data_IF_684944019962
#
_entry.id   IF_684944019962
#
_cell.length_a   1.000
_cell.length_b   1.000
_cell.length_c   1.000
_cell.angle_alpha   90.00
_cell.angle_beta   90.00
_cell.angle_gamma   90.00
#
_symmetry.space_group_name_H-M   'P 1'
#
loop_
_entity.id
_entity.type
_entity.pdbx_description
1 polymer ?
#
# COMPACT_ATOMS: atom_id res chain seq x y z
N UNK A 1 -5.03 41.22 -7.00
CA UNK A 1 -4.79 40.29 -6.48
C UNK A 1 -3.75 39.43 -5.79
N UNK A 2 -3.16 39.74 -4.89
CA UNK A 2 -1.77 38.83 -4.17
C UNK A 2 -2.16 37.37 -4.38
N UNK A 3 -1.50 37.18 -5.57
CA UNK A 3 -1.18 35.61 -5.57
C UNK A 3 -0.22 35.02 -4.81
N UNK A 4 -0.35 34.79 -3.27
CA UNK A 4 0.78 34.10 -2.22
C UNK A 4 0.66 33.07 -3.09
N UNK A 5 1.82 32.50 -3.00
CA UNK A 5 2.40 31.34 -3.78
C UNK A 5 2.64 30.32 -3.05
N UNK A 6 1.63 30.56 -1.54
CA UNK A 6 1.54 29.25 -0.58
C UNK A 6 0.14 29.61 -0.24
N UNK A 7 -0.31 30.58 -0.42
CA UNK A 7 -1.90 31.15 0.27
C UNK A 7 -3.13 30.65 -0.80
N UNK A 8 -3.97 30.25 -0.75
CA UNK A 8 -5.44 29.85 -0.81
C UNK A 8 -5.85 31.21 0.16
N UNK A 9 -7.23 31.85 -0.43
CA UNK A 9 -8.00 32.77 -0.44
C UNK A 9 -9.09 31.94 0.84
N UNK A 10 -9.08 30.84 0.22
CA UNK A 10 -10.03 29.85 1.51
C UNK A 10 -9.57 29.85 2.70
N UNK A 11 -10.41 30.17 3.22
CA UNK A 11 -9.97 29.59 5.12
C UNK A 11 -10.24 28.27 5.55
N UNK A 12 -11.03 27.22 4.73
CA UNK A 12 -11.14 26.08 4.71
C UNK A 12 -10.25 25.20 3.50
N UNK A 13 -9.07 24.92 3.06
CA UNK A 13 -8.12 24.29 2.21
C UNK A 13 -8.69 22.13 2.45
N UNK A 14 -9.36 22.35 1.20
CA UNK A 14 -9.50 20.47 0.96
C UNK A 14 -8.83 20.24 -0.30
N UNK A 15 -8.08 19.30 -0.53
CA UNK A 15 -7.39 18.70 -1.61
C UNK A 15 -7.13 17.24 -1.52
N UNK A 16 -7.75 16.35 -1.94
CA UNK A 16 -7.50 14.90 -2.24
C UNK A 16 -7.84 14.24 -1.00
N UNK A 17 -8.79 15.10 -0.38
CA UNK A 17 -9.14 14.39 0.91
C UNK A 17 -8.29 15.36 2.38
N UNK A 18 -7.34 15.91 2.00
CA UNK A 18 -6.76 16.61 3.50
C UNK A 18 -7.50 17.61 3.41
N UNK A 19 -8.43 17.92 4.84
CA UNK A 19 -8.32 19.53 5.18
C UNK A 19 -7.88 20.00 5.93
N UNK A 20 -8.04 21.46 5.60
CA UNK A 20 -7.15 22.19 6.88
C UNK A 20 -7.74 23.55 6.79
N UNK A 21 -8.40 23.74 8.32
CA UNK A 21 -8.84 24.98 8.73
C UNK A 21 -8.10 25.63 8.91
N UNK A 22 -8.05 27.07 7.95
CA UNK A 22 -6.86 28.15 8.91
C UNK A 22 -7.38 29.11 9.97
N UNK A 23 -8.79 29.24 9.71
CA UNK A 23 -8.90 29.64 11.10
C UNK A 23 -8.93 29.08 12.52
N UNK A 24 -8.66 27.96 12.66
CA UNK A 24 -8.34 27.05 13.92
C UNK A 24 -6.81 26.80 14.26
N UNK A 25 -6.11 26.72 12.98
CA UNK A 25 -4.85 26.95 13.00
C UNK A 25 -4.11 27.94 13.77
N UNK A 26 -3.31 27.74 15.02
CA UNK A 26 -2.86 28.45 16.31
C UNK A 26 -1.41 28.38 15.73
N UNK A 27 -0.80 27.84 14.97
CA UNK A 27 0.67 27.46 14.11
C UNK A 27 1.56 26.88 15.03
N UNK A 28 1.21 26.27 16.00
CA UNK A 28 1.85 25.13 17.20
C UNK A 28 2.91 24.23 16.58
N UNK A 29 2.50 23.85 15.44
CA UNK A 29 3.79 22.95 14.23
C UNK A 29 3.92 21.20 14.67
N UNK A 30 2.90 21.24 15.59
CA UNK A 30 2.95 19.59 16.07
C UNK A 30 2.73 18.71 14.81
N UNK A 31 1.86 19.10 14.10
CA UNK A 31 1.41 18.19 12.68
C UNK A 31 3.34 18.02 12.17
N UNK A 32 3.33 19.72 11.82
CA UNK A 32 4.88 19.51 11.03
C UNK A 32 5.98 18.85 11.82
N UNK A 33 6.39 18.99 13.17
CA UNK A 33 6.96 17.78 13.83
C UNK A 33 7.00 16.39 13.44
N UNK A 34 5.39 15.82 13.45
CA UNK A 34 5.46 14.71 13.81
C UNK A 34 5.12 14.16 12.19
N UNK A 35 5.25 14.71 11.47
CA UNK A 35 5.00 14.38 9.64
C UNK A 35 6.82 13.42 9.50
N UNK A 36 6.39 12.13 8.70
CA UNK A 36 7.67 11.28 8.97
C UNK A 36 8.20 11.48 7.47
N UNK A 37 7.39 12.20 6.74
CA UNK A 37 8.00 12.95 5.22
C UNK A 37 8.19 14.37 5.16
N UNK A 38 7.90 14.96 5.88
CA UNK A 38 7.97 16.33 6.23
C UNK A 38 7.23 17.16 4.95
N UNK A 39 5.84 16.66 4.51
CA UNK A 39 5.07 17.20 3.86
C UNK A 39 4.36 18.40 4.22
N UNK A 40 4.12 18.62 5.16
CA UNK A 40 3.94 20.05 6.21
C UNK A 40 4.73 21.30 6.53
N UNK A 41 4.30 22.21 6.25
CA UNK A 41 5.11 23.66 6.76
C UNK A 41 4.60 24.93 7.05
N UNK A 42 5.00 25.29 7.56
CA UNK A 42 4.00 26.93 8.14
C UNK A 42 4.77 28.12 7.30
N UNK A 43 3.71 28.63 6.80
CA UNK A 43 4.40 29.28 5.71
C UNK A 43 3.22 31.00 6.17
N UNK A 44 3.62 32.11 5.33
CA UNK A 44 3.21 33.25 5.52
C UNK A 44 2.00 33.25 4.45
N UNK A 45 0.77 33.18 4.49
CA UNK A 45 -0.22 33.46 4.05
C UNK A 45 -1.72 34.52 4.11
N UNK A 46 -2.57 34.66 3.29
CA UNK A 46 -3.53 35.35 4.09
C UNK A 46 -4.94 34.33 3.86
N UNK A 47 -5.55 34.24 4.72
CA UNK A 47 -6.75 33.73 5.62
C UNK A 47 -7.40 35.14 5.91
N UNK A 48 -8.28 34.54 4.94
CA UNK A 48 -9.89 36.12 4.98
C UNK A 48 -9.81 37.36 4.67
N UNK A 49 -8.46 37.36 3.93
CA UNK A 49 -7.61 38.84 3.01
C UNK A 49 -6.69 39.70 4.54
N UNK A 50 -6.69 38.66 5.48
CA UNK A 50 -5.64 38.96 6.92
C UNK A 50 -4.27 38.23 7.01
N UNK A 51 -3.47 39.22 6.75
CA UNK A 51 -1.98 38.41 7.11
C UNK A 51 -2.03 37.20 8.41
N UNK A 52 -1.45 36.07 7.89
CA UNK A 52 -1.10 34.92 9.27
C UNK A 52 0.00 34.46 8.37
N UNK A 53 1.13 34.76 9.36
CA UNK A 53 2.48 34.52 9.20
C UNK A 53 2.21 32.68 9.65
N UNK A 54 1.55 31.71 10.25
CA UNK A 54 1.73 30.47 10.44
C UNK A 54 0.34 29.98 9.49
N UNK A 55 0.16 30.10 8.72
CA UNK A 55 -0.63 29.42 8.07
C UNK A 55 -0.32 28.11 7.46
N UNK A 56 -0.72 26.96 7.52
CA UNK A 56 -0.04 25.74 7.64
C UNK A 56 -0.43 25.15 6.13
N UNK A 57 0.63 25.38 5.24
CA UNK A 57 0.58 24.21 3.99
C UNK A 57 1.22 22.86 3.96
N UNK A 58 0.29 22.17 3.65
CA UNK A 58 0.31 20.75 2.70
C UNK A 58 0.66 20.57 1.61
N UNK A 59 2.13 20.16 0.66
CA UNK A 59 2.65 19.38 -0.24
C UNK A 59 2.15 18.09 -0.99
N UNK A 60 0.91 17.93 -1.28
CA UNK A 60 0.32 16.89 -1.47
C UNK A 60 1.22 15.49 -2.14
N UNK A 61 2.09 16.04 -2.90
CA UNK A 61 2.98 14.80 -3.89
C UNK A 61 4.04 14.76 -3.00
N UNK A 62 4.18 15.18 -1.64
CA UNK A 62 5.05 14.32 -0.63
C UNK A 62 4.21 13.82 0.83
N UNK A 63 2.73 14.46 0.28
CA UNK A 63 1.92 13.83 1.47
C UNK A 63 1.73 12.38 1.37
N UNK A 64 1.36 11.69 2.15
CA UNK A 64 1.76 10.13 2.08
C UNK A 64 0.35 9.65 2.87
N UNK A 65 -0.77 10.60 3.49
CA UNK A 65 -2.39 10.48 4.14
C UNK A 65 -1.90 9.47 5.21
N UNK A 66 -0.99 9.34 6.10
CA UNK A 66 -0.66 8.38 7.02
C UNK A 66 -1.20 9.35 7.96
N UNK A 67 -2.14 10.07 8.08
CA UNK A 67 -3.16 10.63 9.31
C UNK A 67 -2.57 11.17 10.68
N UNK A 68 -0.99 10.49 10.83
CA UNK A 68 -0.55 10.74 12.31
C UNK A 68 -0.61 12.65 12.65
N UNK A 69 -1.06 13.25 11.97
CA UNK A 69 -0.69 14.68 12.30
C UNK A 69 -2.08 15.61 12.65
N UNK A 70 -3.26 14.38 12.24
CA UNK A 70 -4.33 14.30 12.54
C UNK A 70 -4.80 14.89 14.06
N UNK A 71 -4.10 13.12 15.40
CA UNK A 71 -4.75 13.46 16.28
C UNK A 71 -3.60 14.57 17.19
N UNK A 72 -2.86 14.70 16.28
CA UNK A 72 -1.34 15.39 16.92
C UNK A 72 -1.60 17.17 17.13
N UNK A 73 -2.43 17.58 16.15
CA UNK A 73 -3.56 18.83 16.66
C UNK A 73 -3.86 19.43 17.15
N UNK A 74 -3.54 20.04 18.23
CA UNK A 74 -4.10 20.37 19.57
C UNK A 74 -5.78 20.85 19.50
N UNK A 75 -5.34 21.79 18.42
CA UNK A 75 -7.00 22.61 17.78
C UNK A 75 -8.12 21.80 16.68
N UNK A 76 -7.53 20.97 16.07
CA UNK A 76 -8.07 19.94 14.83
C UNK A 76 -8.34 20.78 14.19
N UNK A 77 -7.76 21.63 13.94
CA UNK A 77 -7.62 22.23 12.51
C UNK A 77 -6.98 21.40 11.10
N UNK A 78 -6.75 20.38 11.24
CA UNK A 78 -6.30 19.21 10.17
C UNK A 78 -7.73 18.34 10.37
N UNK A 79 -7.65 17.58 9.59
CA UNK A 79 -9.17 16.96 8.99
C UNK A 79 -8.64 15.62 7.67
N UNK A 80 -8.30 14.72 8.49
CA UNK A 80 -8.49 13.99 6.72
C UNK A 80 -9.40 13.41 6.41
N UNK A 81 -10.21 13.45 5.41
CA UNK A 81 -11.24 13.30 4.95
C UNK A 81 -10.60 11.91 3.80
N UNK A 82 -10.57 11.04 4.86
CA UNK A 82 -10.46 9.88 3.74
C UNK A 82 -12.25 9.50 3.46
N UNK A 83 -12.56 9.89 1.82
CA UNK A 83 -13.61 9.90 1.55
C UNK A 83 -14.75 9.28 2.27
N UNK A 84 -15.67 9.21 3.17
CA UNK A 84 -16.87 8.33 4.10
C UNK A 84 -15.62 8.20 5.51
N UNK A 85 -16.39 8.46 6.91
CA UNK A 85 -17.64 9.47 6.99
C UNK A 85 -17.20 10.24 8.73
N UNK A 86 -17.87 10.99 8.76
CA UNK A 86 -17.59 11.80 10.35
C UNK A 86 -18.55 11.09 11.24
N UNK A 87 -18.47 12.05 12.63
CA UNK A 87 -18.31 11.23 13.36
C UNK A 87 -19.35 11.21 14.76
N UNK A 88 -18.70 10.67 15.71
CA UNK A 88 -19.58 10.27 17.15
C UNK A 88 -19.05 9.26 18.42
N UNK A 89 -18.06 10.80 19.08
CA UNK A 89 -17.96 10.66 20.42
C UNK A 89 -17.63 9.16 21.32
N UNK A 90 -16.49 9.45 22.47
CA UNK A 90 -15.98 8.52 23.10
C UNK A 90 -16.91 8.81 23.95
N UNK A 91 -17.28 8.21 25.41
CA UNK A 91 -17.43 8.44 26.68
C UNK A 91 -16.71 7.54 27.93
N UNK A 92 -15.94 8.34 28.91
CA UNK A 92 -16.26 8.44 30.66
C UNK A 92 -15.20 9.34 30.69
N UNK A 93 -15.26 10.43 31.58
CA UNK A 93 -16.42 9.93 32.73
C UNK A 93 -16.72 10.81 33.55
N UNK A 94 -17.99 11.14 34.44
CA UNK A 94 -18.51 11.62 35.72
C UNK A 94 -20.35 11.54 35.57
N UNK A 95 -20.36 11.13 36.89
CA UNK A 95 -21.42 10.59 37.62
C UNK A 95 -23.06 11.55 37.40
N UNK A 96 -24.03 10.80 37.18
CA UNK A 96 -25.77 11.39 37.38
C UNK A 96 -26.38 10.97 36.16
N UNK A 97 -27.09 10.36 36.41
CA UNK A 97 -29.08 10.66 35.78
C UNK A 97 -29.04 10.32 34.41
N UNK A 98 -29.40 8.56 34.69
CA UNK A 98 -30.66 8.32 33.78
C UNK A 98 -30.59 7.96 31.97
N UNK A 99 -30.94 6.87 31.40
CA UNK A 99 -31.88 6.64 30.70
C UNK A 99 -31.27 5.71 29.56
N UNK A 100 -31.05 4.47 29.48
CA UNK A 100 -31.62 3.32 28.59
C UNK A 100 -30.93 3.03 27.21
N UNK A 101 -30.64 1.96 27.09
CA UNK A 101 -30.37 1.41 25.62
C UNK A 101 -29.38 0.46 24.18
N UNK A 102 -29.35 -0.55 25.12
CA UNK A 102 -27.94 -1.47 24.15
C UNK A 102 -27.99 -1.15 22.49
N UNK A 103 -26.33 -0.91 22.31
CA UNK A 103 -26.30 -1.65 20.25
C UNK A 103 -24.87 -1.41 20.79
N UNK A 104 -23.83 -2.71 20.43
CA UNK A 104 -22.71 -2.42 20.36
C UNK A 104 -22.03 -1.97 18.80
N UNK A 105 -20.84 -1.18 18.82
CA UNK A 105 -20.57 -0.84 17.25
C UNK A 105 -19.13 -1.50 17.45
N UNK A 106 -18.34 -1.82 16.27
CA UNK A 106 -17.38 -2.18 16.29
C UNK A 106 -16.25 -1.50 15.50
N UNK A 107 -15.03 -0.94 16.15
CA UNK A 107 -14.00 -0.54 15.12
C UNK A 107 -13.38 -1.45 14.09
N UNK A 108 -13.80 -0.74 12.73
CA UNK A 108 -13.26 -1.44 11.67
C UNK A 108 -11.74 -1.43 11.81
N UNK A 109 -10.71 -1.58 12.34
CA UNK A 109 -9.20 -2.14 12.43
C UNK A 109 -8.75 -2.51 10.72
N UNK A 110 -8.46 -1.85 9.89
CA UNK A 110 -8.03 -2.57 8.64
C UNK A 110 -6.95 -3.43 9.00
N UNK A 111 -7.03 -4.98 9.42
CA UNK A 111 -6.17 -6.07 9.69
C UNK A 111 -5.89 -6.70 8.31
N UNK A 112 -4.57 -6.53 8.32
CA UNK A 112 -4.35 -7.73 6.70
C UNK A 112 -4.44 -9.25 7.16
N UNK A 113 -5.18 -9.96 6.51
CA UNK A 113 -5.45 -11.47 6.80
C UNK A 113 -4.78 -12.34 6.43
N UNK A 114 -4.94 -13.21 7.57
CA UNK A 114 -4.23 -14.56 6.65
C UNK A 114 -4.65 -15.04 5.22
N UNK A 115 -3.52 -15.57 4.36
CA UNK A 115 -3.91 -16.24 3.24
C UNK A 115 -4.87 -17.14 3.12
N UNK A 116 -5.85 -17.49 2.00
CA UNK A 116 -6.89 -18.54 1.63
C UNK A 116 -6.53 -19.67 1.69
N UNK A 117 -5.34 -19.85 1.06
CA UNK A 117 -4.15 -21.00 0.67
C UNK A 117 -3.06 -20.89 1.30
N UNK A 118 -2.86 -21.58 2.48
CA UNK A 118 -0.97 -21.13 2.69
C UNK A 118 -0.06 -22.29 1.61
N UNK A 119 0.94 -21.90 1.31
CA UNK A 119 1.65 -23.01 0.38
C UNK A 119 3.27 -22.98 1.37
N UNK A 120 3.77 -23.91 0.99
CA UNK A 120 5.62 -23.90 1.30
C UNK A 120 5.92 -23.25 0.04
N UNK A 121 6.61 -21.90 -0.01
CA UNK A 121 7.16 -21.37 -1.21
C UNK A 121 8.23 -22.15 -1.30
N UNK A 122 9.12 -22.64 -0.63
CA UNK A 122 10.36 -22.95 -1.23
C UNK A 122 10.39 -24.45 -1.94
N UNK A 123 9.52 -25.62 -1.72
CA UNK A 123 8.37 -26.83 -2.49
C UNK A 123 7.89 -25.99 -3.78
N UNK A 124 7.20 -24.93 -3.68
CA UNK A 124 6.34 -24.70 -4.95
C UNK A 124 7.26 -23.96 -6.10
N UNK A 125 8.23 -23.24 -5.54
CA UNK A 125 9.35 -22.88 -6.39
C UNK A 125 10.18 -24.02 -6.93
N UNK A 126 10.47 -24.78 -5.96
CA UNK A 126 11.35 -26.31 -7.03
C UNK A 126 10.50 -27.06 -8.05
N UNK A 127 9.28 -27.01 -8.00
CA UNK A 127 8.85 -27.16 -8.94
C UNK A 127 8.61 -26.83 -10.55
N UNK A 128 9.86 -25.77 -10.22
CA UNK A 128 10.33 -24.75 -11.68
C UNK A 128 11.36 -25.53 -12.56
N UNK A 129 11.68 -26.86 -11.63
CA UNK A 129 12.84 -27.59 -11.80
C UNK A 129 12.33 -28.86 -13.04
N UNK A 130 11.04 -28.75 -12.64
CA UNK A 130 9.93 -30.22 -14.13
C UNK A 130 10.01 -28.99 -15.31
N UNK A 131 10.22 -28.11 -15.58
CA UNK A 131 10.48 -27.80 -17.09
C UNK A 131 12.25 -27.65 -16.94
N UNK A 132 12.04 -28.15 -18.22
CA UNK A 132 13.90 -28.37 -18.40
C UNK A 132 14.41 -27.46 -19.02
N UNK A 133 15.35 -26.88 -18.87
CA UNK A 133 15.95 -25.52 -19.86
C UNK A 133 16.31 -25.97 -20.66
N UNK A 134 16.40 -25.37 -21.90
CA UNK A 134 16.89 -25.06 -23.21
C UNK A 134 17.71 -23.98 -24.03
N UNK A 135 17.48 -23.62 -25.35
CA UNK A 135 17.77 -21.86 -26.06
C UNK A 135 16.04 -21.65 -26.04
N UNK A 136 15.02 -22.22 -26.11
CA UNK A 136 14.10 -21.48 -26.04
C UNK A 136 13.13 -21.90 -24.73
N UNK A 137 13.80 -21.53 -23.92
CA UNK A 137 13.03 -21.64 -22.37
C UNK A 137 13.11 -20.21 -22.25
N UNK A 138 11.97 -19.77 -21.62
CA UNK A 138 11.69 -18.22 -21.56
C UNK A 138 10.92 -17.91 -20.03
N UNK A 139 11.68 -16.89 -19.21
CA UNK A 139 11.31 -16.48 -17.77
C UNK A 139 10.71 -15.30 -17.80
N UNK A 140 9.69 -15.21 -16.93
CA UNK A 140 8.70 -14.17 -17.04
C UNK A 140 8.05 -14.15 -15.39
N UNK A 141 8.22 -12.47 -14.79
CA UNK A 141 7.61 -11.83 -13.68
C UNK A 141 7.19 -10.95 -13.87
N UNK A 142 5.76 -11.14 -13.36
CA UNK A 142 4.83 -9.96 -12.86
C UNK A 142 4.80 -9.74 -11.80
N UNK A 143 4.84 -8.57 -11.16
CA UNK A 143 4.63 -7.57 -10.38
C UNK A 143 2.85 -7.20 -10.22
N UNK A 144 1.95 -7.80 -9.54
CA UNK A 144 0.75 -7.74 -9.35
C UNK A 144 0.11 -6.28 -8.39
N UNK A 145 -0.47 -5.11 -8.32
CA UNK A 145 -0.98 -4.66 -7.68
C UNK A 145 -2.68 -4.67 -7.76
N UNK A 146 -3.29 -5.14 -6.56
CA UNK A 146 -4.37 -4.99 -6.53
C UNK A 146 -5.25 -3.84 -5.09
N UNK A 147 -5.76 -2.69 -6.41
CA UNK A 147 -5.94 -1.84 -4.76
C UNK A 147 -7.17 -2.09 -4.08
N UNK A 148 -7.02 -1.28 -3.10
CA UNK A 148 -8.17 -0.93 -1.95
C UNK A 148 -9.59 -0.47 -3.02
N UNK A 149 -10.63 -1.57 -2.74
CA UNK A 149 -11.82 -1.19 -3.43
C UNK A 149 -12.92 -0.83 -2.39
N UNK A 150 -12.87 0.53 -2.40
CA UNK A 150 -13.84 1.69 -1.05
C UNK A 150 -15.21 1.25 -0.83
N UNK A 151 -15.95 0.09 -1.55
CA UNK A 151 -16.83 -0.70 -1.48
C UNK A 151 -16.72 -1.95 -0.45
N UNK A 152 -15.87 -2.18 -0.65
CA UNK A 152 -15.60 -4.06 0.20
C UNK A 152 -14.56 -4.11 1.27
N UNK A 153 -14.90 -4.62 2.25
CA UNK A 153 -14.16 -4.85 3.36
C UNK A 153 -12.42 -5.57 2.98
N UNK A 154 -12.09 -5.38 1.84
CA UNK A 154 -10.92 -6.47 1.55
C UNK A 154 -10.68 -5.16 1.03
N UNK A 155 -8.66 -5.51 2.26
CA UNK A 155 -7.90 -4.56 1.58
C UNK A 155 -6.94 -4.95 0.22
N UNK A 156 -6.37 -3.61 -0.25
CA UNK A 156 -5.83 -3.98 -1.57
C UNK A 156 -4.80 -5.23 -1.12
N UNK A 157 -4.04 -5.80 -2.36
CA UNK A 157 -2.36 -6.65 -2.20
C UNK A 157 -1.36 -6.21 -2.98
N UNK A 158 0.07 -6.93 -2.69
CA UNK A 158 0.75 -6.37 -3.84
C UNK A 158 1.32 -7.80 -3.86
N UNK A 159 1.65 -8.59 -4.88
CA UNK A 159 2.09 -10.12 -5.29
C UNK A 159 2.77 -10.13 -6.27
N UNK A 160 3.50 -11.52 -6.37
CA UNK A 160 4.03 -11.86 -7.97
C UNK A 160 3.15 -12.79 -8.32
N UNK A 161 3.51 -12.71 -9.76
CA UNK A 161 3.55 -14.16 -10.86
C UNK A 161 4.67 -14.46 -11.24
N UNK A 162 5.21 -15.22 -11.40
CA UNK A 162 6.20 -16.09 -11.95
C UNK A 162 6.22 -17.46 -12.95
N UNK A 163 7.02 -17.02 -14.39
CA UNK A 163 6.44 -18.08 -14.85
C UNK A 163 7.62 -18.78 -15.63
N UNK A 164 7.67 -20.18 -16.35
CA UNK A 164 8.75 -20.57 -16.58
C UNK A 164 8.06 -21.50 -17.86
N UNK A 165 8.59 -21.04 -19.19
CA UNK A 165 8.06 -22.15 -20.44
C UNK A 165 8.71 -22.49 -21.19
N UNK A 166 8.93 -23.86 -21.67
CA UNK A 166 9.44 -24.48 -22.64
C UNK A 166 8.70 -25.06 -23.34
N UNK A 167 8.65 -24.82 -24.84
CA UNK A 167 6.87 -25.42 -25.73
C UNK A 167 5.72 -25.19 -25.15
N UNK A 168 5.52 -26.52 -24.62
CA UNK A 168 4.18 -26.70 -24.64
C UNK A 168 4.10 -27.11 -22.92
N UNK A 169 5.38 -26.81 -21.99
CA UNK A 169 5.56 -27.02 -20.70
C UNK A 169 5.67 -25.38 -19.83
N UNK A 170 4.51 -25.47 -19.09
CA UNK A 170 4.83 -24.19 -18.45
C UNK A 170 4.91 -24.85 -17.04
N UNK A 171 5.44 -23.77 -16.37
CA UNK A 171 5.21 -24.09 -13.98
C UNK A 171 4.95 -22.62 -14.32
N UNK A 172 4.30 -22.25 -13.23
CA UNK A 172 3.33 -20.74 -12.98
C UNK A 172 3.51 -20.76 -11.61
N UNK A 173 3.77 -19.73 -11.02
CA UNK A 173 2.99 -19.75 -9.41
C UNK A 173 2.77 -18.28 -9.10
N UNK A 174 1.36 -17.81 -8.64
CA UNK A 174 0.59 -16.89 -8.18
C UNK A 174 0.93 -16.55 -6.79
N UNK A 175 1.46 -15.77 -6.76
CA UNK A 175 2.08 -15.75 -4.60
C UNK A 175 2.44 -14.41 -3.81
N UNK A 176 1.70 -14.68 -2.94
CA UNK A 176 2.22 -13.29 -1.85
C UNK A 176 2.11 -13.63 -0.44
N UNK A 177 2.88 -12.21 0.27
CA UNK A 177 3.06 -12.27 1.79
C UNK A 177 2.25 -12.04 2.69
N UNK A 178 1.91 -12.74 3.61
CA UNK A 178 0.84 -12.68 4.32
C UNK A 178 1.45 -12.70 6.25
N UNK A 179 0.45 -12.15 7.31
CA UNK A 179 0.56 -12.43 8.15
C UNK A 179 0.13 -13.97 8.47
N UNK A 180 0.51 -14.65 9.41
CA UNK A 180 -0.15 -16.18 9.42
C UNK A 180 -1.38 -15.99 10.03
N UNK A 181 -1.57 -15.08 11.08
CA UNK A 181 -2.77 -15.25 11.16
C UNK A 181 -3.42 -13.61 11.49
N UNK A 182 -4.42 -13.26 10.73
CA UNK A 182 -5.05 -12.00 10.58
C UNK A 182 -5.60 -11.40 11.96
N UNK A 183 -5.49 -11.70 12.88
CA UNK A 183 -5.93 -11.32 14.27
C UNK A 183 -4.81 -10.65 14.77
N UNK A 184 -3.47 -11.18 14.31
CA UNK A 184 -2.27 -10.81 14.91
C UNK A 184 -1.95 -9.50 14.67
N UNK A 185 -2.50 -9.23 13.21
CA UNK A 185 -1.49 -7.81 12.15
C UNK A 185 -2.58 -7.09 12.90
N UNK A 186 -3.77 -6.66 13.73
CA UNK A 186 -4.10 -5.56 14.04
C UNK A 186 -3.81 -5.05 15.02
N UNK A 187 -2.63 -5.95 15.99
CA UNK A 187 -1.47 -4.57 16.97
C UNK A 187 -0.65 -4.34 16.44
N UNK A 188 -0.53 -4.14 14.95
CA UNK A 188 0.59 -3.35 14.49
C UNK A 188 1.72 -4.11 15.21
N UNK A 189 2.19 -4.88 15.48
CA UNK A 189 3.36 -5.42 15.68
C UNK A 189 3.89 -6.43 14.94
N UNK A 190 4.84 -6.95 14.57
CA UNK A 190 5.36 -7.57 14.28
C UNK A 190 5.12 -8.95 14.34
N UNK A 191 4.70 -9.88 13.42
CA UNK A 191 3.49 -11.43 13.48
C UNK A 191 4.15 -12.61 12.79
N UNK A 192 4.33 -13.58 13.08
CA UNK A 192 4.86 -14.59 12.34
C UNK A 192 4.04 -14.49 10.83
N UNK A 193 4.89 -14.47 9.60
CA UNK A 193 4.10 -15.21 8.44
C UNK A 193 3.87 -15.92 7.79
N UNK A 194 3.28 -15.58 6.66
CA UNK A 194 2.69 -16.87 5.83
C UNK A 194 2.74 -16.80 4.22
N UNK A 195 3.10 -17.63 3.23
CA UNK A 195 2.95 -17.88 1.66
C UNK A 195 1.64 -18.23 1.63
N UNK A 196 1.58 -17.44 0.83
CA UNK A 196 0.18 -17.31 0.14
C UNK A 196 -0.18 -17.74 -1.36
N UNK A 197 -1.29 -18.90 -2.21
CA UNK A 197 -1.48 -19.21 -3.38
C UNK A 197 -2.47 -18.08 -4.20
N UNK A 198 -2.31 -17.29 -4.75
CA UNK A 198 -3.30 -15.72 -5.20
C UNK A 198 -4.24 -16.54 -5.57
N UNK A 199 -3.85 -17.39 -6.61
CA UNK A 199 -4.97 -18.16 -7.55
C UNK A 199 -6.05 -18.86 -6.94
N UNK A 200 -5.64 -19.16 -5.34
CA UNK A 200 -6.95 -19.73 -4.97
C UNK A 200 -8.37 -19.08 -3.99
N UNK A 201 -7.85 -18.11 -3.86
CA UNK A 201 -8.81 -16.67 -3.62
C UNK A 201 -9.67 -16.17 -4.92
N UNK A 202 -10.78 -16.20 -4.60
CA UNK A 202 -11.88 -16.18 -6.19
C UNK A 202 -12.20 -14.33 -6.24
N UNK A 203 -11.40 -13.71 -5.44
CA UNK A 203 -11.83 -12.26 -5.46
C UNK A 203 -10.18 -11.79 -5.19
N UNK A 204 -9.43 -12.36 -5.55
CA UNK A 204 -8.17 -11.91 -6.10
C UNK A 204 -8.06 -10.95 -7.60
N UNK A 205 -7.21 -10.24 -7.44
CA UNK A 205 -7.18 -9.44 -8.93
C UNK A 205 -6.07 -8.81 -8.82
N UNK A 206 -5.75 -8.10 -10.00
CA UNK A 206 -4.65 -7.27 -10.08
C UNK A 206 -5.27 -6.21 -11.12
N UNK A 207 -4.75 -4.96 -10.75
CA UNK A 207 -5.16 -4.09 -10.92
C UNK A 207 -4.48 -2.78 -12.17
N UNK A 208 -3.02 -3.40 -11.66
CA UNK A 208 -2.12 -2.93 -12.32
C UNK A 208 -1.06 -3.93 -12.78
N UNK A 209 -0.10 -4.56 -13.17
CA UNK A 209 0.64 -5.26 -13.87
C UNK A 209 1.67 -5.21 -14.31
N UNK A 210 2.96 -5.04 -13.92
CA UNK A 210 4.38 -4.93 -14.78
C UNK A 210 4.84 -5.89 -15.06
N UNK A 211 4.87 -6.77 -16.09
CA UNK A 211 6.06 -8.42 -16.60
C UNK A 211 7.09 -7.93 -17.35
N UNK A 212 8.29 -8.46 -16.82
CA UNK A 212 9.53 -8.36 -17.33
C UNK A 212 9.96 -10.05 -18.24
N UNK A 213 10.64 -10.00 -19.19
CA UNK A 213 10.70 -11.64 -19.35
C UNK A 213 12.43 -10.92 -18.93
N UNK A 214 12.55 -12.38 -18.23
CA UNK A 214 14.09 -12.11 -17.90
C UNK A 214 14.84 -13.34 -18.13
N UNK A 215 16.35 -12.89 -17.75
CA UNK A 215 17.66 -14.32 -18.02
C UNK A 215 16.59 -14.96 -16.91
N UNK A 216 17.79 -16.25 -16.98
CA UNK A 216 17.71 -17.82 -15.88
C UNK A 216 18.50 -17.00 -15.01
N UNK A 217 19.64 -16.31 -14.68
CA UNK A 217 20.57 -15.76 -13.84
C UNK A 217 19.35 -14.76 -12.89
N UNK A 218 18.35 -14.03 -13.60
CA UNK A 218 17.27 -13.28 -12.85
C UNK A 218 16.62 -13.96 -12.32
N UNK A 219 15.70 -14.88 -13.19
CA UNK A 219 14.72 -16.08 -12.42
C UNK A 219 15.02 -16.57 -11.20
N UNK A 220 16.41 -16.89 -11.35
CA UNK A 220 17.08 -17.48 -10.30
C UNK A 220 17.19 -16.62 -8.99
N UNK A 221 18.16 -15.09 -9.18
CA UNK A 221 17.28 -14.34 -8.15
C UNK A 221 16.38 -14.06 -7.34
N UNK A 222 15.18 -13.98 -8.12
CA UNK A 222 14.20 -13.57 -7.75
C UNK A 222 13.38 -15.22 -6.92
N UNK A 223 13.78 -16.44 -7.32
CA UNK A 223 13.24 -17.04 -6.46
C UNK A 223 14.05 -17.08 -5.31
N UNK A 224 15.40 -17.14 -5.00
CA UNK A 224 16.38 -17.09 -3.95
C UNK A 224 15.80 -15.78 -2.64
N UNK A 225 15.40 -14.72 -3.47
CA UNK A 225 15.00 -13.41 -2.93
C UNK A 225 13.65 -13.68 -2.06
N UNK A 226 12.73 -14.34 -2.87
CA UNK A 226 11.56 -14.39 -2.35
C UNK A 226 11.57 -15.78 -1.23
N UNK A 227 12.57 -16.40 -1.09
CA UNK A 227 12.78 -17.98 -0.18
C UNK A 227 13.22 -16.92 1.25
N UNK A 228 14.30 -15.90 0.95
CA UNK A 228 14.47 -15.66 1.52
C UNK A 228 13.89 -14.30 2.64
N UNK A 229 12.76 -13.53 2.16
CA UNK A 229 11.95 -12.56 2.33
C UNK A 229 10.91 -13.37 3.06
N UNK A 230 10.62 -14.90 2.34
CA UNK A 230 9.18 -15.25 2.97
C UNK A 230 9.50 -16.47 4.64
N UNK A 231 10.90 -15.88 4.86
CA UNK A 231 11.40 -16.22 6.28
C UNK A 231 10.97 -14.42 7.54
N UNK A 232 10.99 -13.51 6.52
CA UNK A 232 10.76 -12.52 7.64
C UNK A 232 9.32 -12.38 8.51
N UNK A 233 9.34 -12.13 9.89
CA UNK A 233 7.99 -11.43 10.10
C UNK A 233 7.01 -10.42 9.47
N UNK A 234 6.08 -10.87 9.56
CA UNK A 234 5.37 -10.11 8.55
C UNK A 234 4.97 -8.72 9.43
N UNK A 235 4.55 -7.85 9.07
CA UNK A 235 4.49 -6.18 10.46
C UNK A 235 4.08 -5.14 8.95
N UNK A 236 2.75 -5.05 9.33
CA UNK A 236 1.96 -3.76 8.55
C UNK A 236 3.23 -2.88 7.91
N UNK A 237 3.85 -2.16 8.81
CA UNK A 237 4.43 -0.91 8.27
C UNK A 237 5.73 -0.98 7.79
N UNK A 238 6.68 -2.20 8.50
CA UNK A 238 7.87 -2.56 7.72
C UNK A 238 7.28 -3.80 6.65
N UNK A 239 7.40 -4.64 7.18
CA UNK A 239 7.78 -5.92 5.99
C UNK A 239 5.98 -6.18 5.98
N UNK A 240 5.72 -5.88 4.72
CA UNK A 240 4.19 -6.43 4.54
C UNK A 240 4.33 -6.83 3.01
N UNK A 241 3.33 -7.03 2.49
CA UNK A 241 2.74 -7.61 1.21
C UNK A 241 3.51 -6.94 -0.15
N UNK A 242 3.17 -5.36 0.08
CA UNK A 242 4.00 -4.28 -0.83
C UNK A 242 5.24 -4.58 -0.85
N UNK A 243 6.19 -4.45 0.42
CA UNK A 243 7.21 -4.15 0.75
C UNK A 243 8.02 -5.81 0.12
N UNK A 244 7.21 -7.09 0.50
CA UNK A 244 8.07 -7.82 0.17
C UNK A 244 8.20 -8.24 -2.11
N UNK A 245 6.91 -7.73 -2.33
CA UNK A 245 6.82 -7.83 -3.83
C UNK A 245 7.40 -6.77 -4.44
N UNK A 246 7.51 -5.77 -3.86
CA UNK A 246 8.52 -4.50 -5.03
C UNK A 246 9.96 -5.03 -4.23
N UNK A 247 10.50 -5.45 -3.15
CA UNK A 247 11.78 -5.53 -2.78
C UNK A 247 12.57 -6.92 -3.67
N UNK A 248 11.56 -7.86 -3.84
CA UNK A 248 11.89 -8.71 -4.81
C UNK A 248 11.97 -8.34 -6.09
N UNK A 249 10.80 -7.85 -6.84
CA UNK A 249 11.05 -7.08 -8.53
C UNK A 249 12.18 -6.24 -8.59
N UNK A 250 12.16 -4.92 -7.36
CA UNK A 250 13.47 -4.29 -8.04
C UNK A 250 14.52 -4.69 -7.95
N UNK A 251 14.98 -6.19 -7.87
CA UNK A 251 16.37 -6.96 -8.39
C UNK A 251 16.19 -6.90 -9.82
N UNK A 252 15.17 -7.04 -10.47
CA UNK A 252 14.86 -6.83 -11.95
C UNK A 252 15.08 -5.40 -12.74
N UNK A 253 14.94 -4.82 -11.62
CA UNK A 253 14.87 -3.06 -12.06
C UNK A 253 16.72 -2.12 -12.35
N UNK A 254 16.98 -1.22 -12.78
CA UNK A 254 17.99 -0.45 -12.81
C UNK A 254 17.84 0.27 -11.87
N UNK A 255 18.87 0.70 -10.77
CA UNK A 255 18.78 1.42 -9.49
C UNK A 255 17.73 2.69 -9.35
N UNK A 256 18.33 3.49 -10.76
CA UNK A 256 17.18 4.67 -11.06
C UNK A 256 15.64 4.42 -11.27
N UNK A 257 15.68 3.12 -11.65
CA UNK A 257 14.01 3.05 -11.37
C UNK A 257 13.44 2.14 -10.63
N UNK A 258 14.17 2.03 -9.55
CA UNK A 258 13.30 0.93 -8.48
C UNK A 258 12.49 1.38 -7.96
N UNK A 259 11.02 0.39 -7.74
CA UNK A 259 10.48 0.76 -7.12
C UNK A 259 10.41 1.16 -5.80
N UNK A 260 9.24 2.02 -5.05
CA UNK A 260 9.94 2.46 -3.70
C UNK A 260 11.38 2.88 -3.28
N UNK A 261 11.58 3.72 -4.20
CA UNK A 261 13.08 4.61 -3.86
C UNK A 261 12.82 5.84 -3.13
N UNK A 262 11.45 6.08 -2.30
CA UNK A 262 11.06 7.20 -1.18
C UNK A 262 10.22 6.51 -0.27
N UNK A 263 10.39 5.39 0.02
CA UNK A 263 9.42 4.54 1.43
C UNK A 263 7.64 4.32 1.00
N UNK A 264 7.47 3.12 1.76
CA UNK A 264 6.15 2.67 2.06
C UNK A 264 4.86 2.77 1.03
N UNK A 265 5.17 1.84 -0.03
CA UNK A 265 4.17 1.47 -0.74
C UNK A 265 3.27 1.38 -0.38
N UNK A 266 2.08 1.40 -0.12
CA UNK A 266 0.85 0.62 0.17
C UNK A 266 0.54 -0.16 -1.38
N UNK A 267 -0.75 -1.10 -1.36
CA UNK A 267 -0.82 -1.91 -2.80
C UNK A 267 -1.76 -0.40 -3.50
N UNK A 268 -2.21 0.62 -3.58
CA UNK A 268 -2.87 1.38 -4.18
C UNK A 268 -1.14 2.33 -4.45
N UNK A 269 -0.26 2.91 -3.33
CA UNK A 269 0.71 3.14 -3.96
C UNK A 269 1.62 2.61 -5.06
N UNK A 270 1.49 1.37 -5.02
CA UNK A 270 2.20 0.50 -6.33
C UNK A 270 1.22 0.56 -7.62
N UNK A 271 0.18 0.48 -7.33
CA UNK A 271 -0.62 0.58 -8.65
C UNK A 271 -0.60 2.46 -9.46
N UNK A 272 -0.42 3.49 -8.39
CA UNK A 272 -0.28 4.57 -8.45
C UNK A 272 1.15 4.93 -9.35
N UNK A 273 2.22 3.91 -8.77
CA UNK A 273 3.22 4.15 -9.35
C UNK A 273 3.32 3.31 -10.92
N UNK A 274 3.01 2.26 -10.94
CA UNK A 274 2.69 1.36 -12.35
C UNK A 274 1.86 1.98 -12.75
N UNK A 275 0.68 2.76 -12.67
CA UNK A 275 0.05 4.07 -13.77
C UNK A 275 0.47 4.89 -14.50
N UNK A 276 1.42 5.85 -13.25
CA UNK A 276 2.47 6.75 -13.91
C UNK A 276 3.36 6.33 -14.88
N UNK A 277 4.21 4.65 -14.48
CA UNK A 277 5.48 4.32 -15.43
C UNK A 277 4.12 4.20 -16.96
N UNK A 278 3.10 3.92 -16.62
CA UNK A 278 2.09 3.30 -17.84
C UNK A 278 2.14 4.52 -18.89
N UNK A 279 1.56 5.82 -17.86
CA UNK A 279 1.69 6.97 -18.75
C UNK A 279 2.64 7.82 -19.45
N UNK A 280 3.82 7.73 -18.94
CA UNK A 280 5.32 7.68 -19.52
C UNK A 280 5.31 6.69 -20.61
N UNK A 281 5.29 5.46 -21.01
CA UNK A 281 4.95 4.94 -21.86
C UNK A 281 5.74 3.26 -21.95
N UNK A 282 5.61 3.08 -20.63
CA UNK A 282 6.15 1.82 -20.41
C UNK A 282 5.38 0.43 -20.84
N UNK A 283 5.48 -0.05 -22.09
CA UNK A 283 5.02 -1.04 -22.80
C UNK A 283 4.92 -2.04 -22.05
N UNK A 284 5.54 -3.14 -20.77
CA UNK A 284 5.70 -3.83 -19.82
C UNK A 284 4.20 -3.59 -18.82
N UNK A 285 3.36 -2.56 -18.80
CA UNK A 285 2.91 -2.01 -17.72
C UNK A 285 1.55 -2.67 -18.70
N UNK A 286 0.66 -3.13 -17.78
CA UNK A 286 -1.09 -3.31 -17.91
C UNK A 286 -1.80 -2.87 -16.77
N UNK A 287 -2.79 -1.81 -17.40
CA UNK A 287 -3.96 -1.33 -16.65
C UNK A 287 -5.06 -2.19 -16.82
N UNK A 288 -5.99 -2.25 -15.72
CA UNK A 288 -7.00 -2.94 -15.57
C UNK A 288 -7.68 -4.13 -14.45
N UNK A 289 -9.03 -4.46 -14.36
CA UNK A 289 -9.10 -5.41 -13.70
C UNK A 289 -9.02 -6.85 -14.02
N UNK A 290 -7.63 -7.36 -13.95
CA UNK A 290 -7.27 -8.29 -14.01
C UNK A 290 -7.58 -10.05 -13.04
N UNK A 291 -7.83 -11.02 -13.39
CA UNK A 291 -8.16 -11.83 -12.78
C UNK A 291 -6.31 -12.46 -12.63
N UNK A 292 -5.39 -13.06 -11.65
CA UNK A 292 -4.22 -13.41 -11.35
C UNK A 292 -4.56 -14.53 -12.54
N UNK A 293 -3.41 -14.92 -13.38
CA UNK A 293 -3.36 -16.69 -14.11
C UNK A 293 -3.29 -17.32 -13.16
N UNK A 294 -3.73 -18.26 -13.33
CA UNK A 294 -4.25 -19.88 -12.60
C UNK A 294 -2.56 -20.20 -11.88
N UNK A 295 -2.15 -20.70 -11.09
CA UNK A 295 -0.72 -21.86 -10.96
C UNK A 295 -0.97 -23.21 -11.08
N UNK A 296 -0.08 -23.49 -11.69
CA UNK A 296 0.29 -24.80 -12.05
C UNK A 296 0.33 -25.70 -11.13
N UNK A 297 0.27 -27.11 -11.01
CA UNK A 297 0.35 -27.84 -9.97
C UNK A 297 1.63 -28.49 -9.92
N UNK A 298 2.12 -28.49 -9.29
CA UNK A 298 3.29 -29.10 -8.55
C UNK A 298 3.41 -30.68 -8.87
N UNK A 299 3.65 -31.22 -10.11
CA UNK A 299 3.55 -32.94 -9.86
C UNK A 299 4.97 -32.86 -9.77
#
# INVERSE_FOLDING_TARGET
MNNSIYGTTDPDYEQDGFQISQERCEGFSHCVNICPVEALTLVEGYVNEILNIRALYVQLDTCIMCGVCEPECPTEAIMLRLSGGSPGTTPGTNPGSDGGGTGGNSSGSFSAIAPVSTINLEDRLNCFNNVVDNINTTYKVTLNAHRIDLNSDKPGHAYLTIEKSNGNQLQRLSYGFYPKSGAASATMQPTPSAMGEESSDEYRRSDARYSLYVTKTQFNLIISQSIALSKVPYDLNENNCTHYATDVFNLLLPSNGQLNNNGFLTPDGVYTYLANLKQEGNPNIQLGRIVPPTSTICN
#
